data_IF_430643399156
#
_entry.id   IF_430643399156
#
_cell.length_a   1.000
_cell.length_b   1.000
_cell.length_c   1.000
_cell.angle_alpha   90.00
_cell.angle_beta   90.00
_cell.angle_gamma   90.00
#
_symmetry.space_group_name_H-M   'P 1'
#
loop_
_entity.id
_entity.type
_entity.pdbx_description
1 polymer ?
#
# COMPACT_ATOMS: atom_id res chain seq x y z
N UNK A 1 22.16 37.38 -30.77
CA UNK A 1 20.86 36.92 -29.89
C UNK A 1 21.25 35.24 -29.19
N UNK A 2 21.38 35.71 -27.78
CA UNK A 2 20.93 34.62 -27.04
C UNK A 2 19.47 33.42 -27.37
N UNK A 3 19.85 31.82 -27.71
CA UNK A 3 18.59 31.49 -28.06
C UNK A 3 18.28 31.30 -26.39
N UNK A 4 17.07 31.97 -26.17
CA UNK A 4 16.28 31.18 -25.17
C UNK A 4 16.02 29.39 -25.09
N UNK A 5 16.61 28.86 -24.28
CA UNK A 5 16.24 27.60 -24.05
C UNK A 5 14.40 27.52 -23.27
N UNK A 6 13.75 27.96 -23.41
CA UNK A 6 12.04 27.60 -23.15
C UNK A 6 12.46 25.93 -22.60
N UNK A 7 13.05 25.84 -21.52
CA UNK A 7 12.66 24.26 -20.19
C UNK A 7 10.53 24.99 -20.46
N UNK A 8 10.24 23.97 -20.81
CA UNK A 8 8.87 23.91 -20.89
C UNK A 8 8.37 23.94 -19.13
N UNK A 9 8.63 24.52 -18.72
CA UNK A 9 7.49 24.32 -17.30
C UNK A 9 6.27 23.64 -17.44
N UNK A 10 6.12 22.18 -17.65
CA UNK A 10 5.13 21.23 -17.83
C UNK A 10 4.69 21.49 -15.85
N UNK A 11 4.38 22.42 -15.72
CA UNK A 11 3.44 22.52 -14.35
C UNK A 11 2.12 21.21 -14.61
N UNK A 12 2.68 20.20 -13.67
CA UNK A 12 1.92 18.79 -13.98
C UNK A 12 0.82 19.47 -13.57
N UNK A 13 -0.30 19.93 -13.90
CA UNK A 13 -1.60 20.05 -13.16
C UNK A 13 -2.66 18.47 -13.50
N UNK A 14 -1.92 18.05 -12.60
CA UNK A 14 -2.72 16.71 -11.94
C UNK A 14 -4.29 17.28 -11.77
N UNK A 15 -5.53 16.33 -12.24
CA UNK A 15 -6.64 16.25 -12.04
C UNK A 15 -6.92 15.57 -10.34
N UNK A 16 -8.04 16.39 -9.25
CA UNK A 16 -8.02 16.19 -8.11
C UNK A 16 -8.14 14.12 -8.36
N UNK A 17 -8.98 13.68 -8.70
CA UNK A 17 -8.67 11.96 -9.87
C UNK A 17 -7.30 10.87 -9.06
N UNK A 18 -6.49 12.28 -10.41
CA UNK A 18 -5.10 11.40 -10.66
C UNK A 18 -4.14 11.68 -9.43
N UNK A 19 -4.30 12.60 -8.58
CA UNK A 19 -3.73 13.15 -7.29
C UNK A 19 -4.27 11.94 -6.33
N UNK A 20 -5.21 11.88 -6.25
CA UNK A 20 -5.98 10.69 -5.46
C UNK A 20 -6.04 9.34 -5.41
N UNK A 21 -5.35 9.01 -7.10
CA UNK A 21 -5.10 7.58 -7.11
C UNK A 21 -3.82 7.49 -6.95
N UNK A 22 -2.99 8.68 -6.82
CA UNK A 22 -1.52 8.21 -6.37
C UNK A 22 -0.99 8.16 -4.93
N UNK A 23 -1.93 9.27 -4.04
CA UNK A 23 -2.06 9.24 -2.95
C UNK A 23 -2.31 7.89 -1.97
N UNK A 24 -3.83 7.49 -2.81
CA UNK A 24 -4.30 6.11 -2.02
C UNK A 24 -3.58 5.28 -1.15
N UNK A 25 -2.44 4.87 -2.05
CA UNK A 25 -1.40 3.52 -1.48
C UNK A 25 -0.65 4.22 -0.46
N UNK A 26 -0.33 5.30 -0.48
CA UNK A 26 0.37 6.12 0.42
C UNK A 26 -0.23 6.24 1.92
N UNK A 27 -1.82 6.35 1.69
CA UNK A 27 -2.62 6.48 3.00
C UNK A 27 -2.58 5.37 3.84
N UNK A 28 -1.69 3.96 3.41
CA UNK A 28 -2.23 2.86 3.77
C UNK A 28 -3.30 1.96 3.96
N UNK A 29 -4.86 2.64 3.57
CA UNK A 29 -5.77 2.05 2.56
C UNK A 29 -6.68 2.83 1.94
N UNK A 30 -7.68 2.01 1.14
CA UNK A 30 -8.65 2.50 0.12
C UNK A 30 -9.88 2.01 0.80
N UNK A 31 -11.09 2.45 0.01
CA UNK A 31 -12.22 2.14 -0.13
C UNK A 31 -12.26 1.21 -1.24
N UNK A 32 -13.20 -0.28 -0.93
CA UNK A 32 -13.59 -0.71 -1.55
C UNK A 32 -14.33 -2.50 -1.16
N UNK A 33 -14.15 -3.13 -2.06
CA UNK A 33 -14.58 -4.79 -1.84
C UNK A 33 -13.22 -5.54 -1.16
N UNK A 34 -12.41 -5.30 -1.20
CA UNK A 34 -10.85 -6.02 -0.46
C UNK A 34 -10.73 -7.43 -1.19
N UNK A 35 -10.43 -7.60 -2.67
CA UNK A 35 -9.70 -8.07 -3.17
C UNK A 35 -8.61 -8.07 -4.66
N UNK A 36 -7.63 -8.96 -4.74
CA UNK A 36 -7.10 -9.29 -5.54
C UNK A 36 -7.11 -9.53 -6.43
N UNK A 37 -7.33 -8.67 -7.66
CA UNK A 37 -7.62 -9.52 -8.97
C UNK A 37 -6.53 -9.39 -10.25
N UNK A 38 -6.66 -10.39 -11.28
CA UNK A 38 -6.39 -10.54 -12.61
C UNK A 38 -7.18 -10.82 -13.33
N UNK A 39 -7.17 -10.16 -14.98
CA UNK A 39 -7.87 -10.21 -16.04
C UNK A 39 -7.08 -11.02 -16.70
N UNK A 40 -8.09 -12.17 -17.05
CA UNK A 40 -7.17 -13.06 -17.55
C UNK A 40 -8.34 -14.06 -19.20
N UNK A 41 -8.31 -13.46 -19.90
CA UNK A 41 -9.31 -13.60 -21.10
C UNK A 41 -10.34 -12.89 -21.20
N UNK A 42 -10.52 -11.55 -20.94
CA UNK A 42 -10.92 -11.01 -20.66
C UNK A 42 -12.41 -10.91 -19.72
N UNK A 43 -11.66 -11.54 -18.90
CA UNK A 43 -12.63 -12.40 -17.41
C UNK A 43 -11.86 -11.86 -15.87
N UNK A 44 -12.23 -11.08 -15.15
CA UNK A 44 -12.08 -10.97 -13.90
C UNK A 44 -11.20 -12.27 -12.97
N UNK A 45 -10.72 -12.73 -12.57
CA UNK A 45 -10.29 -13.94 -11.77
C UNK A 45 -9.95 -12.98 -10.32
N UNK A 46 -10.92 -13.39 -9.28
CA UNK A 46 -9.81 -13.07 -8.00
C UNK A 46 -9.02 -14.24 -8.00
N UNK A 47 -8.06 -13.34 -7.61
CA UNK A 47 -6.41 -14.41 -6.86
C UNK A 47 -6.66 -14.25 -5.27
N UNK A 48 -7.14 -13.27 -4.75
CA UNK A 48 -7.01 -13.14 -3.51
C UNK A 48 -8.20 -12.53 -2.89
N UNK A 49 -8.26 -12.75 -1.72
CA UNK A 49 -9.43 -12.28 -0.81
C UNK A 49 -8.88 -11.69 0.29
N UNK A 50 -8.98 -10.15 0.61
CA UNK A 50 -8.38 -9.28 1.47
C UNK A 50 -8.73 -9.95 2.99
N UNK A 51 -8.10 -10.23 4.28
CA UNK A 51 -8.34 -11.11 5.49
C UNK A 51 -9.16 -9.96 5.98
N UNK A 52 -10.47 -10.01 7.24
CA UNK A 52 -10.76 -9.06 7.38
C UNK A 52 -11.79 -8.20 6.54
N UNK A 53 -11.38 -8.16 5.13
CA UNK A 53 -12.45 -7.45 4.24
C UNK A 53 -13.67 -7.87 3.98
N UNK A 54 -14.52 -6.49 3.16
CA UNK A 54 -15.84 -7.01 3.02
C UNK A 54 -16.14 -8.38 2.15
N UNK A 55 -15.23 -8.26 1.15
CA UNK A 55 -15.69 -9.82 0.25
C UNK A 55 -15.70 -10.91 0.75
N UNK A 56 -14.44 -11.24 2.15
CA UNK A 56 -14.34 -11.92 2.64
C UNK A 56 -15.43 -12.52 3.41
N UNK A 57 -16.41 -11.08 4.68
CA UNK A 57 -17.34 -11.59 5.11
C UNK A 57 -18.75 -12.31 4.69
N UNK A 58 -18.59 -12.00 3.09
CA UNK A 58 -19.62 -12.55 2.10
C UNK A 58 -19.66 -13.96 1.55
N UNK A 59 -18.28 -14.56 1.70
CA UNK A 59 -17.84 -15.83 1.15
C UNK A 59 -17.35 -15.65 -0.34
N UNK A 60 -16.67 -14.58 -0.70
CA UNK A 60 -16.11 -14.63 -1.76
C UNK A 60 -14.79 -15.11 -1.28
N UNK A 61 -13.95 -15.71 -2.74
CA UNK A 61 -13.25 -17.12 -2.60
C UNK A 61 -12.44 -16.80 -3.89
N UNK A 62 -10.83 -16.84 -3.54
CA UNK A 62 -9.72 -17.16 -4.29
C UNK A 62 -10.10 -17.88 -5.69
N UNK A 63 -10.12 -17.73 -7.40
CA UNK A 63 -10.40 -18.36 -7.96
C UNK A 63 -12.32 -18.29 -8.42
N UNK A 64 -12.79 -17.48 -7.90
CA UNK A 64 -14.19 -17.37 -7.86
C UNK A 64 -13.65 -15.75 -9.62
N UNK A 65 -14.83 -16.13 -10.54
CA UNK A 65 -14.29 -15.53 -11.93
C UNK A 65 -15.75 -13.95 -11.62
N UNK A 66 -15.41 -13.04 -11.47
CA UNK A 66 -16.51 -11.73 -11.40
C UNK A 66 -16.81 -11.51 -12.71
N UNK A 67 -18.59 -11.99 -13.26
CA UNK A 67 -19.17 -11.91 -14.19
C UNK A 67 -20.07 -10.50 -14.67
N UNK A 68 -20.20 -10.21 -13.73
CA UNK A 68 -21.19 -8.86 -13.87
C UNK A 68 -20.71 -7.96 -12.26
N UNK A 69 -20.81 -6.39 -12.10
CA UNK A 69 -21.31 -5.97 -11.31
C UNK A 69 -22.16 -4.74 -11.43
N UNK A 70 -22.94 -4.71 -10.57
CA UNK A 70 -24.52 -3.96 -10.28
C UNK A 70 -25.02 -4.80 -11.53
N UNK A 71 -25.85 -4.10 -12.72
CA UNK A 71 -26.25 -4.33 -13.79
C UNK A 71 -25.59 -4.42 -14.77
N UNK A 72 -23.80 -4.68 -14.71
CA UNK A 72 -23.45 -3.89 -16.08
C UNK A 72 -22.44 -5.55 -15.93
N UNK A 73 -22.46 -5.82 -16.85
CA UNK A 73 -21.64 -7.14 -17.40
C UNK A 73 -20.57 -6.43 -17.88
N UNK A 74 -19.44 -7.58 -17.17
CA UNK A 74 -18.12 -7.08 -17.09
C UNK A 74 -16.94 -8.17 -17.80
N UNK A 75 -17.34 -9.37 -17.91
CA UNK A 75 -16.52 -10.78 -18.58
C UNK A 75 -17.44 -10.70 -20.31
N UNK A 76 -15.84 -10.81 -21.19
CA UNK A 76 -16.28 -11.19 -22.63
C UNK A 76 -16.87 -9.86 -22.93
N UNK A 77 -16.43 -8.67 -22.68
CA UNK A 77 -17.06 -7.20 -23.25
C UNK A 77 -15.68 -6.59 -23.27
N UNK A 78 -14.59 -6.92 -23.54
CA UNK A 78 -13.25 -6.24 -23.54
C UNK A 78 -13.62 -4.75 -22.93
N UNK A 79 -13.98 -4.90 -21.48
CA UNK A 79 -13.86 -3.30 -20.10
C UNK A 79 -12.67 -3.27 -19.99
N UNK A 80 -12.20 -1.80 -19.86
CA UNK A 80 -10.84 -1.23 -19.78
C UNK A 80 -10.42 -1.62 -17.79
N UNK A 81 -9.66 -2.42 -17.07
CA UNK A 81 -9.75 -2.58 -15.93
C UNK A 81 -9.65 -1.29 -14.94
N UNK A 82 -9.40 -0.21 -15.45
CA UNK A 82 -9.42 1.14 -14.65
C UNK A 82 -10.90 1.07 -14.37
N UNK A 83 -11.88 0.95 -15.31
CA UNK A 83 -13.20 0.56 -15.45
C UNK A 83 -13.89 -0.19 -14.57
N UNK A 84 -13.50 -0.72 -14.53
CA UNK A 84 -13.28 -2.04 -13.38
C UNK A 84 -13.59 -1.94 -12.14
N UNK A 85 -12.00 -1.41 -11.93
CA UNK A 85 -11.55 -0.89 -10.72
C UNK A 85 -12.39 -0.05 -10.11
N UNK A 86 -13.24 0.95 -11.33
CA UNK A 86 -14.12 2.25 -10.07
C UNK A 86 -15.40 1.99 -10.23
N UNK A 87 -16.19 0.79 -10.93
CA UNK A 87 -17.18 -0.27 -10.22
C UNK A 87 -17.17 -0.59 -8.94
N UNK A 88 -15.85 -1.48 -8.55
CA UNK A 88 -15.73 -2.16 -7.76
C UNK A 88 -15.49 -1.18 -6.22
N UNK A 89 -14.53 -0.46 -6.66
CA UNK A 89 -14.29 0.39 -5.54
C UNK A 89 -15.42 1.63 -5.33
N UNK A 90 -15.55 2.80 -4.14
CA UNK A 90 -16.64 3.38 -4.40
C UNK A 90 -16.42 3.46 -2.63
N UNK A 91 -17.25 4.67 -1.88
CA UNK A 91 -17.21 5.33 -0.71
C UNK A 91 -17.28 4.28 -0.09
N UNK A 92 -16.85 3.89 1.85
CA UNK A 92 -17.67 2.94 2.99
C UNK A 92 -18.40 3.27 3.08
N UNK A 93 -19.27 2.04 3.18
CA UNK A 93 -21.18 1.89 3.58
C UNK A 93 -21.97 1.70 2.45
N UNK A 94 -21.13 2.20 1.15
CA UNK A 94 -21.92 1.83 -0.23
C UNK A 94 -21.73 0.37 -0.47
N UNK A 95 -23.10 -0.38 -1.14
CA UNK A 95 -23.08 -1.33 -1.38
C UNK A 95 -22.92 -1.69 -2.92
N UNK A 96 -22.24 -2.66 -2.99
CA UNK A 96 -21.92 -3.29 -4.49
C UNK A 96 -22.79 -4.22 -4.64
N UNK A 97 -23.78 -5.11 -5.51
CA UNK A 97 -23.82 -6.58 -6.05
C UNK A 97 -22.81 -7.04 -7.12
N UNK A 98 -21.89 -8.16 -7.06
CA UNK A 98 -21.17 -8.53 -7.95
C UNK A 98 -21.75 -10.63 -8.42
N UNK A 99 -22.23 -10.79 -9.75
CA UNK A 99 -22.48 -11.92 -9.57
C UNK A 99 -21.12 -12.85 -10.41
N UNK A 100 -20.66 -13.91 -10.07
CA UNK A 100 -19.85 -15.15 -9.73
C UNK A 100 -19.87 -16.12 -10.08
N UNK A 101 -18.68 -16.45 -10.87
CA UNK A 101 -18.46 -17.93 -11.16
C UNK A 101 -17.86 -18.47 -10.54
N UNK A 102 -17.93 -19.99 -10.16
CA UNK A 102 -17.43 -20.55 -8.87
C UNK A 102 -17.28 -21.89 -9.99
N UNK A 103 -15.98 -22.05 -10.06
CA UNK A 103 -15.22 -23.86 -10.38
C UNK A 103 -16.15 -23.71 -11.99
N UNK A 104 -16.38 -25.20 -12.27
CA UNK A 104 -17.34 -25.51 -13.11
C UNK A 104 -19.07 -25.40 -13.16
N UNK A 105 -19.29 -24.62 -11.49
CA UNK A 105 -20.61 -24.45 -11.78
C UNK A 105 -21.18 -23.97 -12.53
N UNK A 106 -22.58 -24.13 -13.57
CA UNK A 106 -23.06 -23.16 -14.53
C UNK A 106 -23.94 -21.98 -13.85
N UNK A 107 -24.00 -22.22 -12.69
CA UNK A 107 -25.08 -20.72 -11.85
C UNK A 107 -24.02 -20.02 -11.37
N UNK A 108 -24.20 -18.97 -11.60
CA UNK A 108 -23.99 -17.48 -11.05
C UNK A 108 -24.59 -17.16 -9.59
N UNK A 109 -23.50 -16.68 -8.75
CA UNK A 109 -23.82 -16.50 -7.21
C UNK A 109 -24.02 -15.39 -7.08
N UNK A 110 -24.70 -15.26 -6.43
CA UNK A 110 -24.83 -13.36 -6.38
C UNK A 110 -24.72 -12.87 -4.54
N UNK A 111 -23.82 -11.75 -4.38
CA UNK A 111 -22.80 -11.10 -3.27
C UNK A 111 -23.52 -10.03 -3.46
N UNK A 112 -23.57 -9.52 -2.33
CA UNK A 112 -24.31 -7.80 -1.89
C UNK A 112 -22.62 -7.92 -1.18
N UNK A 113 -22.04 -6.91 -1.27
CA UNK A 113 -20.84 -6.40 -0.73
C UNK A 113 -21.08 -5.18 -0.12
N UNK A 114 -21.00 -5.17 1.26
CA UNK A 114 -20.58 -3.74 1.63
C UNK A 114 -19.37 -3.06 1.85
N UNK A 115 -19.08 -1.93 0.47
CA UNK A 115 -17.81 -1.62 0.47
C UNK A 115 -16.83 -0.99 1.94
N UNK A 116 -15.68 -1.09 2.33
CA UNK A 116 -15.00 -1.02 3.49
C UNK A 116 -13.94 -0.67 3.28
N UNK A 117 -12.99 0.08 4.45
CA UNK A 117 -12.01 0.49 4.58
C UNK A 117 -10.71 -1.22 3.88
N UNK A 118 -10.31 -0.92 3.40
CA UNK A 118 -8.93 -1.71 2.96
C UNK A 118 -7.36 -1.71 3.14
N UNK A 119 -7.14 -2.20 4.07
CA UNK A 119 -5.85 -1.94 4.72
C UNK A 119 -5.02 -2.12 3.33
N UNK A 120 -3.65 -1.41 3.26
CA UNK A 120 -2.53 -1.77 1.97
C UNK A 120 -1.18 -2.10 3.12
N UNK A 121 -0.88 -3.04 3.44
CA UNK A 121 0.04 -2.58 4.27
C UNK A 121 1.30 -2.52 3.05
N UNK A 122 2.43 -1.83 3.85
CA UNK A 122 3.70 -1.26 3.85
C UNK A 122 4.88 -2.55 3.96
N UNK A 123 4.62 -3.08 5.26
CA UNK A 123 5.30 -4.63 5.10
C UNK A 123 4.86 -5.54 4.28
N UNK A 124 5.79 -6.25 3.41
CA UNK A 124 5.97 -7.33 2.71
C UNK A 124 6.42 -8.34 3.51
N UNK A 125 6.82 -8.26 4.33
CA UNK A 125 7.58 -9.29 5.15
C UNK A 125 8.18 -9.08 6.88
N UNK A 126 7.74 -10.18 8.11
CA UNK A 126 8.76 -9.51 8.80
C UNK A 126 8.38 -11.14 9.37
N UNK A 127 9.89 -11.51 9.82
CA UNK A 127 10.09 -12.88 10.05
C UNK A 127 11.73 -13.11 10.96
N UNK A 128 11.64 -14.05 11.79
CA UNK A 128 13.06 -14.30 12.26
C UNK A 128 14.03 -15.24 11.03
N UNK A 129 15.07 -14.84 10.65
CA UNK A 129 16.01 -15.09 9.70
C UNK A 129 16.97 -16.51 10.15
N UNK A 130 17.07 -16.35 11.34
CA UNK A 130 17.40 -16.95 12.19
C UNK A 130 17.96 -16.76 13.77
N UNK A 131 18.38 -17.48 14.91
CA UNK A 131 18.11 -17.58 15.96
C UNK A 131 18.26 -16.33 16.73
N UNK A 132 19.08 -14.89 15.86
CA UNK A 132 19.67 -14.13 16.27
C UNK A 132 19.10 -12.57 15.69
N UNK A 133 18.52 -12.75 14.09
CA UNK A 133 18.10 -11.92 12.99
C UNK A 133 17.10 -12.00 12.96
N UNK A 134 15.79 -10.77 12.98
CA UNK A 134 15.08 -10.50 11.95
C UNK A 134 15.32 -9.83 10.82
N UNK A 135 14.14 -10.30 9.82
CA UNK A 135 14.15 -9.41 8.61
C UNK A 135 12.59 -8.71 8.17
N UNK A 136 12.84 -7.65 8.04
CA UNK A 136 11.64 -6.62 7.53
C UNK A 136 12.07 -6.24 6.06
N UNK A 137 11.08 -6.30 5.50
CA UNK A 137 10.73 -6.10 4.05
C UNK A 137 9.43 -4.81 4.40
N UNK A 138 9.98 -3.62 3.92
CA UNK A 138 9.69 -2.50 3.53
C UNK A 138 9.27 -1.90 2.10
N UNK A 139 8.28 -2.41 1.60
CA UNK A 139 7.95 -1.60 0.10
C UNK A 139 7.92 -0.39 -0.49
N UNK A 140 7.50 0.70 0.94
CA UNK A 140 7.07 2.00 0.53
C UNK A 140 6.86 2.45 2.13
N UNK A 141 7.08 3.70 2.25
CA UNK A 141 6.92 4.55 3.24
C UNK A 141 5.41 5.18 3.44
N UNK A 142 4.17 4.40 3.45
CA UNK A 142 3.39 4.71 3.86
C UNK A 142 2.49 5.33 5.30
N UNK A 143 1.43 6.54 5.36
CA UNK A 143 1.06 6.90 6.59
C UNK A 143 1.17 5.60 7.81
N UNK A 144 1.30 4.56 7.83
CA UNK A 144 0.80 3.17 8.35
C UNK A 144 2.23 2.74 8.80
N UNK A 145 3.36 2.93 7.75
CA UNK A 145 4.40 2.23 7.69
C UNK A 145 5.16 2.32 9.01
N UNK A 146 5.35 3.57 9.91
CA UNK A 146 6.03 3.46 10.97
C UNK A 146 5.33 2.29 11.99
N UNK A 147 3.65 2.59 12.06
CA UNK A 147 3.22 2.00 13.44
C UNK A 147 3.26 0.49 13.21
N UNK A 148 3.37 0.37 11.45
CA UNK A 148 3.71 -1.85 11.12
C UNK A 148 4.97 -2.39 11.48
N UNK A 149 6.10 -1.04 11.26
CA UNK A 149 7.72 -1.12 11.60
C UNK A 149 7.49 -1.75 12.78
N UNK A 150 7.23 -0.43 14.15
CA UNK A 150 7.13 -1.23 15.31
C UNK A 150 6.68 -2.25 16.06
N UNK A 151 5.15 -2.60 15.81
CA UNK A 151 4.49 -3.44 15.89
C UNK A 151 5.50 -4.82 15.60
N UNK A 152 6.18 -5.16 14.26
CA UNK A 152 7.21 -5.87 13.69
C UNK A 152 8.22 -6.24 14.34
N UNK A 153 8.62 -5.08 14.68
CA UNK A 153 9.86 -5.23 15.54
C UNK A 153 9.65 -5.69 17.18
N UNK A 154 8.57 -5.16 17.89
CA UNK A 154 8.42 -5.69 19.05
C UNK A 154 8.08 -7.39 18.90
N UNK A 155 7.58 -7.59 17.89
CA UNK A 155 7.15 -9.09 17.86
C UNK A 155 8.18 -9.99 17.45
N UNK A 156 9.47 -9.22 16.75
CA UNK A 156 10.25 -10.13 16.66
C UNK A 156 11.73 -9.85 17.59
N UNK A 157 11.48 -8.74 18.54
CA UNK A 157 12.58 -8.78 19.52
C UNK A 157 11.80 -10.06 20.99
N UNK A 158 10.75 -10.17 21.02
CA UNK A 158 9.49 -10.95 21.47
C UNK A 158 10.55 -12.76 21.45
N UNK A 159 10.68 -12.72 20.12
CA UNK A 159 11.31 -14.18 19.50
C UNK A 159 12.62 -14.17 19.53
N UNK A 160 13.67 -13.00 19.80
CA UNK A 160 14.97 -12.89 20.89
C UNK A 160 15.54 -12.65 19.80
N UNK A 161 15.05 -11.54 18.87
CA UNK A 161 16.03 -10.66 17.95
C UNK A 161 17.10 -9.74 18.70
N UNK A 162 18.17 -9.77 18.08
CA UNK A 162 19.35 -8.89 18.04
C UNK A 162 19.75 -8.19 17.24
N UNK A 163 19.80 -8.52 15.93
CA UNK A 163 20.29 -7.92 14.91
C UNK A 163 18.92 -7.73 13.84
N UNK A 164 18.70 -6.88 12.97
CA UNK A 164 17.96 -6.59 11.86
C UNK A 164 18.74 -6.37 10.32
N UNK A 165 17.94 -6.94 9.50
CA UNK A 165 18.02 -7.38 8.30
C UNK A 165 16.54 -6.02 7.53
N UNK A 166 17.11 -4.41 7.63
CA UNK A 166 16.18 -4.05 6.80
C UNK A 166 16.23 -4.21 5.53
N UNK A 167 15.03 -4.57 4.38
CA UNK A 167 15.04 -4.85 3.28
C UNK A 167 14.52 -3.64 2.96
N UNK A 168 15.11 -2.30 1.97
CA UNK A 168 14.35 -1.93 1.17
C UNK A 168 14.16 -2.21 -0.48
N UNK A 169 14.74 -2.99 -0.83
CA UNK A 169 14.74 -3.30 -2.25
C UNK A 169 13.39 -3.20 -3.02
N UNK A 170 13.11 -2.63 -4.07
CA UNK A 170 12.08 -2.03 -4.89
C UNK A 170 10.96 -1.14 -4.14
N UNK A 171 11.73 -0.57 -3.22
CA UNK A 171 11.02 0.66 -2.30
C UNK A 171 10.60 1.56 -3.10
N UNK A 172 9.42 2.26 -3.38
CA UNK A 172 9.34 3.47 -4.39
C UNK A 172 9.54 4.28 -3.72
N UNK A 173 9.61 4.69 -2.76
CA UNK A 173 9.60 5.79 -1.85
C UNK A 173 8.12 5.89 -0.93
N UNK A 174 7.95 7.20 -0.56
CA UNK A 174 6.84 7.53 0.01
C UNK A 174 6.88 8.70 1.01
N UNK A 175 6.25 8.96 2.01
CA UNK A 175 5.98 10.20 3.12
C UNK A 175 7.40 10.41 3.47
N UNK A 176 7.40 11.57 3.28
CA UNK A 176 9.27 12.06 4.07
C UNK A 176 8.89 11.65 4.92
N UNK A 177 8.15 12.58 5.98
CA UNK A 177 7.74 12.47 7.63
C UNK A 177 7.86 10.88 8.07
N UNK A 178 7.08 9.70 7.35
CA UNK A 178 7.27 8.45 7.71
C UNK A 178 8.81 8.28 7.50
N UNK A 179 9.57 8.53 6.29
CA UNK A 179 10.57 7.80 6.14
C UNK A 179 11.81 8.21 7.50
N UNK A 180 11.81 9.65 7.97
CA UNK A 180 12.29 10.20 9.34
C UNK A 180 12.18 9.66 10.38
N UNK A 181 11.26 9.02 10.77
CA UNK A 181 9.99 8.70 11.74
C UNK A 181 10.64 7.41 11.82
N UNK A 182 11.22 6.64 10.52
CA UNK A 182 11.05 4.99 10.89
C UNK A 182 13.17 5.12 10.85
N UNK A 183 13.66 5.95 10.20
CA UNK A 183 14.92 6.59 10.92
C UNK A 183 15.21 6.75 12.02
N UNK A 184 14.51 7.49 12.59
CA UNK A 184 14.83 7.67 14.21
C UNK A 184 14.36 6.45 15.33
N UNK A 185 13.83 5.12 14.46
CA UNK A 185 14.03 3.98 15.81
C UNK A 185 15.19 3.87 15.44
N UNK A 186 16.63 4.07 14.62
CA UNK A 186 17.82 3.71 14.98
C UNK A 186 18.90 4.60 15.40
N UNK A 187 18.60 5.91 15.15
CA UNK A 187 19.35 6.77 15.93
C UNK A 187 19.11 7.12 17.70
N UNK A 188 20.43 7.49 17.72
CA UNK A 188 20.33 7.87 19.43
C UNK A 188 19.86 9.40 19.59
N UNK A 189 18.66 9.74 20.67
CA UNK A 189 18.74 11.39 20.87
C UNK A 189 19.24 12.34 20.66
N UNK A 190 20.26 12.28 20.18
CA UNK A 190 21.60 13.72 20.15
C UNK A 190 21.18 13.56 18.32
N UNK A 191 21.54 12.47 17.54
CA UNK A 191 21.51 12.58 15.55
C UNK A 191 20.26 12.36 15.59
N UNK A 192 19.68 13.58 15.07
CA UNK A 192 18.48 13.54 14.22
C UNK A 192 18.54 12.72 12.77
N UNK A 193 17.54 12.26 11.81
CA UNK A 193 17.73 12.04 10.59
C UNK A 193 18.04 13.13 9.52
N UNK A 194 19.04 12.80 8.95
CA UNK A 194 19.41 14.07 8.00
C UNK A 194 18.83 14.17 6.68
N UNK A 195 18.57 15.31 5.61
CA UNK A 195 18.07 14.84 4.79
C UNK A 195 19.04 15.46 3.63
N UNK A 196 19.09 15.07 2.86
CA UNK A 196 19.96 15.57 1.44
C UNK A 196 19.50 15.85 0.12
N UNK A 197 19.16 17.18 0.08
CA UNK A 197 18.83 17.56 -1.28
C UNK A 197 19.90 17.27 -2.37
N UNK A 198 19.33 16.65 -2.97
CA UNK A 198 19.99 16.02 -4.48
C UNK A 198 20.65 17.51 -5.33
N UNK A 199 20.29 18.67 -5.25
CA UNK A 199 20.06 19.59 -6.39
C UNK A 199 20.25 21.14 -5.60
N UNK A 200 21.55 21.32 -4.86
CA UNK A 200 21.78 22.72 -4.67
C UNK A 200 23.61 22.41 -4.29
N UNK A 201 24.54 23.05 -4.86
CA UNK A 201 26.00 23.59 -4.35
C UNK A 201 26.30 23.67 -3.09
N UNK A 202 25.15 24.15 -2.44
CA UNK A 202 25.28 24.02 -0.69
C UNK A 202 24.13 23.00 -0.25
N UNK A 203 24.73 22.14 0.03
CA UNK A 203 23.93 21.23 0.98
C UNK A 203 23.44 21.28 2.98
N UNK A 204 22.61 22.00 2.12
CA UNK A 204 21.74 22.29 3.63
C UNK A 204 21.15 21.32 4.34
N UNK A 205 22.20 21.08 5.11
CA UNK A 205 21.67 19.94 6.22
C UNK A 205 20.51 20.25 7.32
N UNK A 206 19.58 19.99 7.24
CA UNK A 206 17.92 20.78 7.62
C UNK A 206 18.02 19.10 8.69
N UNK A 207 18.39 19.43 9.92
CA UNK A 207 18.13 18.10 10.85
C UNK A 207 16.85 18.26 12.07
N UNK A 208 15.87 17.35 10.97
CA UNK A 208 14.25 17.42 11.16
C UNK A 208 14.65 16.73 13.15
N UNK A 209 13.91 17.20 14.17
CA UNK A 209 13.39 16.90 15.17
C UNK A 209 12.64 16.59 15.33
N UNK A 210 12.38 15.04 15.23
CA UNK A 210 10.51 14.93 15.77
C UNK A 210 10.99 15.03 17.35
N UNK A 211 10.05 15.49 17.74
CA UNK A 211 9.99 16.45 19.52
C UNK A 211 9.20 14.95 20.45
N UNK A 212 9.29 13.74 19.77
CA UNK A 212 9.08 12.74 20.95
C UNK A 212 9.89 11.66 21.75
N UNK A 213 9.95 11.75 22.87
CA UNK A 213 10.96 10.98 23.65
C UNK A 213 10.70 9.45 23.74
N UNK A 214 11.57 9.03 22.72
CA UNK A 214 11.25 7.62 23.11
C UNK A 214 12.42 6.58 23.86
N UNK A 215 12.64 5.65 24.52
CA UNK A 215 13.01 5.39 25.41
C UNK A 215 14.19 4.78 24.78
N UNK A 216 15.25 5.15 25.53
CA UNK A 216 16.71 4.54 25.25
C UNK A 216 16.93 3.53 25.26
N UNK A 217 16.90 2.79 24.22
CA UNK A 217 18.07 1.70 23.90
C UNK A 217 18.26 1.59 22.46
N UNK A 218 19.34 2.13 22.05
CA UNK A 218 19.74 1.50 20.73
C UNK A 218 21.01 0.64 21.10
N UNK A 219 20.85 -0.73 20.19
CA UNK A 219 20.73 -1.57 20.34
C UNK A 219 22.36 -1.63 18.77
N UNK A 220 23.32 -1.94 19.10
CA UNK A 220 24.79 -1.79 18.55
C UNK A 220 24.75 -3.01 17.88
#
# INVERSE_FOLDING_TARGET
PPRSTLFPYTTLFRSPEETKEMTEPLQGNFDGIGIQFNMLTDTLYVIQVIPGGPSEKVGLMAGDRIIQVDDTLIAGVKMKTTDIMKKLRGPKGTEVRVKVKRGKSPELMDFKIVRGKIPVYSLDAAYMADKNTGYIKLNRFAASSADEFREALEKLRKQGMKNLILDLQGNGGGYLNIAIELADEFLDKSGGACIREPDKDQARLERYRTGRPYGSEVYR
#
